data_IF_259203042320
#
_entry.id   IF_259203042320
#
_cell.length_a   1.000
_cell.length_b   1.000
_cell.length_c   1.000
_cell.angle_alpha   90.00
_cell.angle_beta   90.00
_cell.angle_gamma   90.00
#
_symmetry.space_group_name_H-M   'P 1'
#
loop_
_entity.id
_entity.type
_entity.pdbx_description
1 polymer ?
#
# COMPACT_ATOMS: atom_id res chain seq x y z
N UNK A 1 12.80 5.83 -25.29
CA UNK A 1 12.31 4.07 -25.08
C UNK A 1 11.85 4.70 -23.85
N UNK A 2 10.15 4.14 -24.10
CA UNK A 2 9.60 3.76 -22.44
C UNK A 2 10.63 2.58 -22.08
N UNK A 3 10.97 2.82 -20.75
CA UNK A 3 11.68 1.51 -19.87
C UNK A 3 10.68 0.16 -19.86
N UNK A 4 9.65 0.35 -19.88
CA UNK A 4 8.74 -0.65 -19.64
C UNK A 4 8.27 -1.45 -20.87
N UNK A 5 8.68 -1.25 -21.93
CA UNK A 5 8.23 -1.50 -23.28
C UNK A 5 8.77 -2.18 -23.57
N UNK A 6 8.23 -3.14 -24.13
CA UNK A 6 6.75 -3.58 -24.80
C UNK A 6 5.97 -4.80 -23.91
N UNK A 7 6.29 -4.72 -22.76
CA UNK A 7 5.65 -4.95 -21.39
C UNK A 7 3.69 -4.53 -21.41
N UNK A 8 3.00 -5.39 -21.44
CA UNK A 8 1.51 -4.62 -21.47
C UNK A 8 0.89 -5.04 -20.20
N UNK A 9 0.10 -3.54 -19.87
CA UNK A 9 -0.98 -4.13 -18.77
C UNK A 9 -1.50 -4.83 -19.08
N UNK A 10 -1.80 -5.64 -17.61
CA UNK A 10 -2.97 -6.88 -17.36
C UNK A 10 -3.61 -6.46 -16.53
N UNK A 11 -4.40 -7.55 -16.63
CA UNK A 11 -5.68 -7.54 -15.24
C UNK A 11 -6.93 -8.49 -15.48
N UNK A 12 -7.43 -9.08 -14.42
CA UNK A 12 -8.45 -9.69 -13.92
C UNK A 12 -9.58 -8.68 -14.83
N UNK A 13 -10.47 -10.05 -15.51
CA UNK A 13 -12.03 -9.50 -15.85
C UNK A 13 -12.56 -10.36 -14.42
N UNK A 14 -12.90 -9.46 -13.83
CA UNK A 14 -14.11 -9.95 -12.67
C UNK A 14 -15.55 -9.91 -13.46
N UNK A 15 -16.05 -9.71 -14.30
CA UNK A 15 -17.49 -9.72 -15.45
C UNK A 15 -17.60 -8.65 -14.90
N UNK A 16 -19.43 -9.00 -14.64
CA UNK A 16 -20.49 -7.71 -14.42
C UNK A 16 -20.34 -7.60 -12.94
N UNK A 17 -20.34 -6.08 -12.85
CA UNK A 17 -20.20 -5.86 -11.25
C UNK A 17 -21.55 -5.89 -10.50
N UNK A 18 -21.52 -6.46 -9.25
CA UNK A 18 -22.24 -6.77 -8.19
C UNK A 18 -22.84 -5.24 -7.12
N UNK A 19 -23.74 -5.21 -6.76
CA UNK A 19 -23.62 -3.27 -5.63
C UNK A 19 -22.50 -3.79 -4.56
N UNK A 20 -22.30 -5.21 -4.28
CA UNK A 20 -21.11 -5.49 -3.21
C UNK A 20 -19.70 -4.98 -3.87
N UNK A 21 -19.31 -5.16 -4.92
CA UNK A 21 -18.38 -4.73 -5.77
C UNK A 21 -17.71 -3.28 -5.30
N UNK A 22 -19.47 -2.47 -6.23
CA UNK A 22 -19.59 -1.03 -6.46
C UNK A 22 -18.89 -0.38 -4.89
N UNK A 23 -19.47 -1.07 -3.64
CA UNK A 23 -19.31 -0.64 -2.34
C UNK A 23 -17.99 -1.03 -1.95
N UNK A 24 -17.95 -2.15 -2.14
CA UNK A 24 -16.42 -2.40 -1.29
C UNK A 24 -15.39 -2.94 -2.29
N UNK A 25 -15.02 -2.74 -3.68
CA UNK A 25 -14.23 -3.47 -4.32
C UNK A 25 -14.51 -4.89 -4.44
N UNK A 26 -12.84 -5.33 -5.45
CA UNK A 26 -12.65 -6.63 -5.70
C UNK A 26 -11.64 -6.84 -4.92
N UNK A 27 -11.34 -8.29 -4.61
CA UNK A 27 -10.63 -9.08 -4.17
C UNK A 27 -9.39 -8.55 -4.91
N UNK A 28 -8.02 -8.81 -4.28
CA UNK A 28 -6.87 -8.70 -4.71
C UNK A 28 -6.55 -9.32 -6.28
N UNK A 29 -5.73 -8.63 -7.11
CA UNK A 29 -5.45 -9.58 -8.10
C UNK A 29 -4.11 -10.08 -8.05
N UNK A 30 -3.66 -11.23 -7.95
CA UNK A 30 -2.40 -12.09 -8.17
C UNK A 30 -1.86 -12.54 -9.18
N UNK A 31 -1.20 -11.85 -10.14
CA UNK A 31 -0.60 -12.18 -11.01
C UNK A 31 0.70 -13.00 -11.02
N UNK A 32 0.96 -13.73 -12.10
CA UNK A 32 1.96 -15.10 -11.56
C UNK A 32 2.59 -15.32 -13.24
N UNK A 33 3.96 -15.78 -13.42
CA UNK A 33 4.66 -16.03 -14.41
C UNK A 33 5.80 -16.72 -13.86
N UNK A 34 6.15 -18.34 -14.44
CA UNK A 34 7.14 -19.05 -14.47
C UNK A 34 8.37 -18.68 -15.76
N UNK A 35 9.62 -18.63 -15.33
CA UNK A 35 10.77 -18.20 -16.17
C UNK A 35 11.91 -19.00 -15.87
N UNK A 36 12.29 -19.90 -16.90
CA UNK A 36 13.92 -20.44 -16.81
C UNK A 36 15.07 -19.92 -17.17
N UNK A 37 16.19 -19.87 -16.65
CA UNK A 37 17.55 -19.29 -16.87
C UNK A 37 18.20 -19.76 -17.92
N UNK A 38 18.85 -19.35 -18.95
CA UNK A 38 19.83 -20.19 -19.49
C UNK A 38 21.14 -20.90 -18.53
N UNK A 39 22.09 -21.73 -18.80
CA UNK A 39 22.95 -22.11 -18.33
C UNK A 39 24.25 -21.03 -18.38
N UNK A 40 23.85 -19.82 -17.80
CA UNK A 40 24.78 -18.27 -18.29
C UNK A 40 24.85 -18.08 -16.82
N UNK A 41 26.31 -17.18 -16.54
CA UNK A 41 26.35 -16.68 -15.04
C UNK A 41 25.79 -15.30 -15.01
N UNK A 42 24.55 -15.16 -14.36
CA UNK A 42 24.10 -14.01 -14.43
C UNK A 42 24.90 -12.71 -13.35
N UNK A 43 24.97 -11.61 -13.60
CA UNK A 43 25.81 -10.50 -13.48
C UNK A 43 24.47 -9.45 -12.66
N UNK A 44 23.64 -9.13 -13.29
CA UNK A 44 22.11 -8.41 -12.91
C UNK A 44 21.05 -8.50 -13.55
N UNK A 45 19.91 -8.74 -12.30
CA UNK A 45 18.89 -8.58 -12.44
C UNK A 45 17.92 -7.77 -12.45
N UNK A 46 16.98 -6.85 -12.82
CA UNK A 46 15.92 -6.12 -12.23
C UNK A 46 14.93 -5.80 -12.90
N UNK A 47 14.39 -6.11 -11.74
CA UNK A 47 12.40 -6.11 -11.70
C UNK A 47 11.88 -4.42 -12.42
N UNK A 48 11.04 -3.98 -12.67
CA UNK A 48 10.54 -2.79 -13.43
C UNK A 48 9.14 -3.25 -13.25
N UNK A 49 8.44 -2.75 -12.20
CA UNK A 49 7.46 -2.80 -11.99
C UNK A 49 6.17 -1.70 -12.09
N UNK A 50 4.98 -1.48 -11.85
CA UNK A 50 3.73 -0.59 -11.78
C UNK A 50 2.70 -1.14 -11.48
N UNK A 51 1.84 -0.30 -11.27
CA UNK A 51 -0.14 -0.39 -10.97
C UNK A 51 -0.87 0.76 -11.32
N UNK A 52 -1.69 0.57 -11.69
CA UNK A 52 -3.09 1.29 -11.54
C UNK A 52 -3.73 0.77 -10.47
N UNK A 53 -3.00 1.72 -9.31
CA UNK A 53 -3.63 0.63 -7.98
C UNK A 53 -2.37 0.66 -7.03
N UNK A 54 -2.52 -0.42 -6.07
CA UNK A 54 -1.07 -0.69 -4.92
C UNK A 54 -0.40 -2.48 -5.43
N UNK A 55 0.29 -2.54 -5.78
CA UNK A 55 1.21 -3.46 -5.82
C UNK A 55 2.57 -4.19 -4.74
N UNK A 56 2.47 -5.19 -4.81
CA UNK A 56 3.68 -5.64 -4.00
C UNK A 56 4.15 -7.11 -5.00
N UNK A 57 5.63 -7.15 -5.23
CA UNK A 57 6.29 -7.93 -5.88
C UNK A 57 7.69 -9.66 -4.72
N UNK A 58 6.95 -10.66 -5.75
CA UNK A 58 7.43 -11.61 -5.25
C UNK A 58 8.31 -12.12 -5.92
N UNK A 59 9.64 -12.57 -6.00
CA UNK A 59 10.46 -13.52 -6.72
C UNK A 59 11.06 -15.08 -5.98
N UNK A 60 10.32 -16.09 -6.25
CA UNK A 60 10.41 -17.16 -5.31
C UNK A 60 10.17 -17.20 -4.38
N UNK A 61 9.16 -16.63 -3.80
CA UNK A 61 8.79 -16.14 -2.25
C UNK A 61 8.89 -15.11 -1.79
N UNK A 62 10.10 -14.75 -2.16
CA UNK A 62 10.48 -13.77 -1.23
C UNK A 62 10.24 -12.44 -1.60
N UNK A 63 9.44 -11.20 -1.01
CA UNK A 63 9.47 -10.32 -1.60
C UNK A 63 10.40 -8.89 -1.92
N UNK A 64 10.42 -8.32 -3.03
CA UNK A 64 11.48 -7.45 -4.38
C UNK A 64 12.29 -6.85 -3.15
N UNK A 65 11.84 -5.89 -2.33
CA UNK A 65 11.81 -4.75 -1.71
C UNK A 65 11.08 -4.62 -0.24
N UNK A 66 10.07 -5.24 0.31
CA UNK A 66 9.72 -4.98 1.77
C UNK A 66 8.95 -3.25 1.29
N UNK A 67 8.96 -2.84 0.74
CA UNK A 67 7.94 -1.85 0.08
C UNK A 67 6.57 -1.87 0.18
N UNK A 68 5.48 -1.07 0.50
CA UNK A 68 4.32 -1.14 0.82
C UNK A 68 3.70 0.27 -0.25
N UNK A 69 2.33 0.32 -0.34
CA UNK A 69 1.68 0.95 -0.88
C UNK A 69 2.12 1.56 -2.49
N UNK A 70 3.49 0.76 -3.22
CA UNK A 70 3.90 0.45 -4.00
C UNK A 70 2.87 1.04 -5.44
N UNK A 71 2.71 1.84 -6.82
CA UNK A 71 4.03 2.82 -6.89
C UNK A 71 4.29 4.53 -6.07
N UNK A 72 3.04 4.12 -5.94
CA UNK A 72 2.59 5.45 -4.70
C UNK A 72 1.42 6.06 -5.21
N UNK A 73 1.23 7.66 -4.56
CA UNK A 73 -0.33 8.60 -4.81
C UNK A 73 0.58 9.43 -5.78
N UNK A 74 0.11 9.61 -6.99
CA UNK A 74 -0.26 10.95 -7.72
C UNK A 74 -1.30 11.03 -8.61
N UNK A 75 -1.52 11.86 -9.59
CA UNK A 75 -2.72 12.12 -10.55
C UNK A 75 -2.04 10.66 -11.40
N UNK A 76 -2.81 9.82 -11.63
CA UNK A 76 -2.81 8.58 -12.43
C UNK A 76 -2.99 8.75 -13.78
N UNK A 77 -3.79 9.69 -13.95
CA UNK A 77 -4.18 9.82 -15.61
C UNK A 77 -3.40 11.19 -16.32
N UNK A 78 -2.22 11.57 -15.31
CA UNK A 78 -0.95 12.42 -15.52
C UNK A 78 0.25 11.01 -15.98
N UNK A 79 0.35 11.03 -14.52
CA UNK A 79 2.31 10.52 -14.05
C UNK A 79 1.42 8.94 -13.72
N UNK A 80 1.92 8.00 -14.10
CA UNK A 80 2.12 6.34 -13.62
C UNK A 80 3.64 6.21 -13.21
N UNK A 81 3.68 6.07 -11.43
CA UNK A 81 5.09 6.00 -11.48
C UNK A 81 5.58 4.08 -11.81
N UNK A 82 6.83 4.26 -11.86
CA UNK A 82 7.69 2.70 -11.75
C UNK A 82 8.30 2.43 -11.37
N UNK A 83 8.41 1.02 -10.19
CA UNK A 83 9.40 1.18 -9.60
C UNK A 83 10.47 0.28 -9.90
N UNK A 84 12.14 0.31 -9.85
CA UNK A 84 12.80 -0.48 -10.02
C UNK A 84 13.15 -1.42 -8.35
N UNK A 85 13.50 -2.58 -8.79
CA UNK A 85 13.99 -3.51 -7.50
C UNK A 85 15.32 -4.40 -7.93
N UNK A 86 16.36 -4.51 -7.88
CA UNK A 86 17.61 -5.12 -7.63
C UNK A 86 16.53 -6.83 -7.19
N UNK A 87 16.97 -7.38 -7.78
CA UNK A 87 16.55 -9.08 -7.61
C UNK A 87 17.73 -10.23 -8.15
N UNK A 88 18.96 -9.85 -8.14
CA UNK A 88 20.25 -10.59 -9.02
C UNK A 88 20.07 -11.82 -7.82
N UNK A 89 19.99 -11.35 -6.12
CA UNK A 89 20.11 -12.56 -5.46
C UNK A 89 18.97 -13.30 -4.99
N UNK A 90 17.78 -12.99 -5.82
CA UNK A 90 16.53 -14.05 -5.50
C UNK A 90 16.54 -14.77 -6.73
N UNK A 91 17.21 -14.68 -8.10
CA UNK A 91 16.67 -15.56 -8.74
C UNK A 91 17.67 -16.92 -8.63
N UNK A 92 16.63 -17.80 -9.40
CA UNK A 92 17.42 -19.08 -9.35
C UNK A 92 17.20 -19.90 -10.64
N UNK A 93 17.87 -21.23 -11.15
CA UNK A 93 17.50 -21.51 -12.42
C UNK A 93 16.11 -21.79 -13.14
N UNK A 94 15.26 -22.07 -12.29
CA UNK A 94 13.81 -22.00 -12.41
C UNK A 94 13.04 -20.71 -11.48
N UNK A 95 12.22 -19.99 -11.99
CA UNK A 95 12.20 -18.49 -11.13
C UNK A 95 10.10 -18.75 -11.32
N UNK A 96 9.43 -18.04 -10.71
CA UNK A 96 8.24 -17.69 -10.48
C UNK A 96 8.32 -15.62 -9.93
N UNK A 97 8.08 -15.02 -10.73
CA UNK A 97 7.66 -13.75 -10.15
C UNK A 97 5.56 -14.09 -9.90
N UNK A 98 5.65 -13.35 -8.74
CA UNK A 98 4.23 -12.96 -8.35
C UNK A 98 4.03 -11.59 -8.07
N UNK A 99 3.21 -11.02 -8.89
CA UNK A 99 2.89 -9.56 -8.53
C UNK A 99 1.54 -9.91 -7.82
N UNK A 100 0.75 -9.13 -6.41
CA UNK A 100 -0.13 -8.64 -5.75
C UNK A 100 -0.76 -7.57 -6.12
N UNK A 101 -1.86 -7.45 -5.93
CA UNK A 101 -2.14 -5.77 -6.96
C UNK A 101 -3.53 -5.46 -5.80
N UNK A 102 -3.80 -4.38 -5.26
CA UNK A 102 -5.02 -3.97 -4.61
C UNK A 102 -5.58 -2.43 -5.28
N UNK A 103 -6.51 -1.77 -4.77
CA UNK A 103 -7.13 -0.94 -5.13
C UNK A 103 -6.17 0.05 -5.29
N UNK A 104 -5.70 0.43 -3.81
CA UNK A 104 -4.83 1.94 -2.76
C UNK A 104 -5.37 3.06 -3.90
N UNK A 105 -4.87 4.14 -4.18
CA UNK A 105 -5.24 5.54 -4.62
C UNK A 105 -6.12 5.24 -5.77
N UNK A 106 -5.56 4.33 -6.56
CA UNK A 106 -6.19 5.14 -8.12
C UNK A 106 -7.41 4.73 -8.14
N UNK A 107 -8.09 3.39 -7.11
CA UNK A 107 -9.16 2.64 -7.41
C UNK A 107 -10.42 2.58 -6.24
N UNK A 108 -9.21 2.84 -4.98
CA UNK A 108 -9.73 3.27 -4.16
C UNK A 108 -10.72 4.41 -3.62
N UNK A 109 -11.56 4.41 -2.04
CA UNK A 109 -11.55 5.54 -1.68
C UNK A 109 -11.09 6.58 -1.05
N UNK A 110 -11.37 8.08 -2.19
CA UNK A 110 -10.30 9.34 -1.91
C UNK A 110 -11.14 10.15 -1.41
N UNK A 111 -10.51 10.98 -1.21
CA UNK A 111 -11.26 12.42 -0.19
C UNK A 111 -12.69 11.96 0.70
N UNK A 112 -12.83 13.33 1.01
CA UNK A 112 -14.16 13.19 2.09
C UNK A 112 -15.36 13.32 1.12
N UNK A 113 -15.25 13.12 0.14
CA UNK A 113 -16.66 12.67 -0.50
C UNK A 113 -16.57 11.26 -0.72
N UNK A 114 -15.68 10.58 -0.76
CA UNK A 114 -16.19 8.48 -0.37
C UNK A 114 -16.66 8.66 -2.16
N UNK A 115 -16.09 8.82 -3.13
CA UNK A 115 -16.24 8.25 -4.05
C UNK A 115 -15.01 7.02 -3.97
N UNK A 116 -15.29 5.88 -5.04
CA UNK A 116 -14.45 4.96 -5.75
C UNK A 116 -14.01 5.69 -7.01
N UNK A 117 -12.94 4.82 -7.26
CA UNK A 117 -12.72 4.59 -9.14
C UNK A 117 -12.45 6.64 -9.74
N UNK A 118 -11.86 7.13 -8.79
CA UNK A 118 -11.68 8.35 -9.12
C UNK A 118 -10.54 9.10 -10.34
N UNK A 119 -9.62 7.79 -10.51
CA UNK A 119 -8.74 7.79 -11.64
C UNK A 119 -9.49 6.50 -12.96
N UNK A 120 -9.72 5.47 -12.24
CA UNK A 120 -9.83 4.00 -13.25
C UNK A 120 -10.68 2.98 -12.26
N UNK A 121 -10.90 2.63 -13.26
CA UNK A 121 -12.40 1.60 -12.72
C UNK A 121 -12.19 -0.01 -12.13
N UNK A 122 -10.68 -0.28 -13.00
CA UNK A 122 -9.72 -1.67 -12.84
C UNK A 122 -8.76 -1.46 -12.08
N UNK A 123 -7.84 -2.59 -11.33
CA UNK A 123 -6.45 -2.30 -11.22
C UNK A 123 -6.03 -3.03 -12.10
N UNK A 124 -4.64 -2.74 -12.64
CA UNK A 124 -3.92 -2.83 -13.68
C UNK A 124 -2.66 -3.30 -12.75
N UNK A 125 -1.49 -3.96 -14.02
CA UNK A 125 -0.18 -3.95 -13.31
C UNK A 125 0.36 -4.08 -14.80
N UNK A 126 1.93 -4.01 -14.36
CA UNK A 126 3.01 -4.14 -16.01
C UNK A 126 3.98 -3.90 -15.32
N UNK A 127 4.41 -5.09 -15.74
CA UNK A 127 6.52 -5.46 -15.33
C UNK A 127 7.33 -6.22 -16.43
N UNK A 128 8.03 -5.46 -16.15
CA UNK A 128 9.68 -6.55 -17.05
C UNK A 128 10.49 -6.53 -16.12
N UNK A 129 11.04 -8.05 -16.06
CA UNK A 129 12.32 -8.11 -16.02
C UNK A 129 13.36 -8.60 -17.09
N UNK A 130 14.36 -7.52 -16.35
CA UNK A 130 15.85 -7.57 -17.40
C UNK A 130 16.70 -8.54 -16.37
N UNK A 131 17.24 -9.75 -17.61
CA UNK A 131 18.07 -10.74 -17.15
C UNK A 131 19.48 -10.15 -17.31
N UNK A 132 20.85 -9.65 -16.81
CA UNK A 132 22.14 -9.81 -17.88
C UNK A 132 23.56 -10.36 -17.30
N UNK A 133 23.61 -11.19 -18.72
CA UNK A 133 24.74 -12.29 -18.25
C UNK A 133 25.89 -11.87 -18.80
N UNK A 134 26.73 -12.66 -17.88
CA UNK A 134 28.80 -12.19 -18.25
C UNK A 134 29.06 -11.80 -19.36
N UNK A 135 28.60 -12.71 -20.51
CA UNK A 135 28.64 -12.95 -21.88
C UNK A 135 28.24 -11.54 -22.80
N UNK A 136 27.51 -10.31 -21.76
CA UNK A 136 26.71 -9.44 -22.68
C UNK A 136 25.44 -9.99 -23.01
N UNK A 137 25.32 -10.76 -23.35
CA UNK A 137 23.47 -11.16 -23.34
C UNK A 137 22.31 -10.65 -22.37
N UNK A 138 21.40 -10.44 -22.73
CA UNK A 138 20.53 -10.27 -21.87
C UNK A 138 19.08 -11.07 -22.12
N UNK A 139 18.42 -11.55 -21.55
CA UNK A 139 16.90 -11.79 -21.16
C UNK A 139 15.71 -10.87 -20.69
N UNK A 140 14.44 -11.15 -21.03
CA UNK A 140 13.35 -10.04 -20.93
C UNK A 140 12.00 -10.85 -20.75
N UNK A 141 11.96 -10.66 -19.70
CA UNK A 141 10.12 -11.24 -18.99
C UNK A 141 9.29 -10.29 -18.96
N UNK A 142 8.28 -10.29 -19.59
CA UNK A 142 7.08 -8.91 -19.55
C UNK A 142 6.33 -9.82 -19.29
N UNK A 143 4.99 -8.72 -18.52
CA UNK A 143 3.77 -9.03 -18.78
C UNK A 143 2.96 -9.45 -20.10
N UNK A 144 2.32 -10.20 -20.58
CA UNK A 144 1.95 -10.71 -21.92
C UNK A 144 0.76 -11.58 -21.51
N UNK A 145 -0.06 -12.31 -21.99
CA UNK A 145 -1.25 -13.22 -22.38
C UNK A 145 -0.48 -14.74 -21.56
N UNK A 146 0.72 -14.76 -21.53
CA UNK A 146 1.42 -15.52 -21.11
C UNK A 146 1.52 -15.89 -19.24
N UNK A 147 1.28 -14.77 -18.80
CA UNK A 147 1.08 -15.03 -17.25
C UNK A 147 -0.40 -15.78 -16.96
N UNK A 148 -0.30 -16.06 -15.65
CA UNK A 148 -2.05 -16.57 -14.88
C UNK A 148 -2.00 -15.29 -14.14
N UNK A 149 -3.35 -15.04 -13.98
CA UNK A 149 -3.95 -14.65 -12.92
C UNK A 149 -5.07 -15.35 -12.45
N UNK A 150 -5.44 -14.57 -10.76
CA UNK A 150 -6.23 -15.36 -10.08
C UNK A 150 -6.55 -14.52 -9.00
N UNK A 151 -7.32 -15.10 -7.56
CA UNK A 151 -7.32 -14.30 -6.47
C UNK A 151 -7.23 -14.87 -5.38
N UNK A 152 -6.57 -14.76 -4.39
CA UNK A 152 -6.56 -15.68 -2.92
C UNK A 152 -7.15 -15.15 -1.87
N UNK A 153 -6.49 -14.94 -0.50
CA UNK A 153 -6.98 -14.47 0.63
C UNK A 153 -7.34 -13.24 0.99
N UNK A 154 -6.66 -12.22 0.01
CA UNK A 154 -7.15 -10.67 0.46
C UNK A 154 -8.64 -10.83 -0.26
N UNK A 155 -9.38 -10.65 0.31
CA UNK A 155 -10.67 -10.83 -0.61
C UNK A 155 -11.22 -9.08 -0.43
N UNK A 156 -10.69 -8.35 -0.01
CA UNK A 156 -11.02 -6.59 0.12
C UNK A 156 -10.07 -5.70 0.02
N UNK A 157 -9.76 -4.92 -0.01
CA UNK A 157 -8.52 -4.07 0.80
C UNK A 157 -9.01 -1.97 0.10
N UNK A 158 -8.62 -1.41 0.93
CA UNK A 158 -9.10 0.14 0.86
C UNK A 158 -8.59 0.76 1.54
N UNK A 159 -7.79 2.04 1.35
CA UNK A 159 -7.35 2.76 2.67
C UNK A 159 -7.71 3.39 3.80
N UNK A 160 -8.83 3.55 3.59
CA UNK A 160 -10.45 4.07 4.82
C UNK A 160 -10.67 3.03 5.15
N UNK A 161 -11.07 1.95 4.98
CA UNK A 161 -12.07 0.99 5.15
C UNK A 161 -11.58 -0.21 6.14
N UNK A 162 -10.23 -0.07 5.21
CA UNK A 162 -9.13 -1.13 5.92
C UNK A 162 -9.04 -3.14 4.99
N UNK A 163 -8.84 -4.05 4.73
CA UNK A 163 -8.47 -5.33 4.71
C UNK A 163 -9.21 -6.09 5.30
N UNK A 164 -9.77 -6.87 4.38
CA UNK A 164 -10.51 -8.34 4.54
C UNK A 164 -9.47 -9.38 4.55
N UNK A 165 -8.84 -10.21 4.82
CA UNK A 165 -8.08 -11.49 4.85
C UNK A 165 -8.89 -12.42 5.51
N UNK A 166 -9.13 -13.58 4.44
CA UNK A 166 -9.79 -14.83 4.52
C UNK A 166 -8.56 -15.87 4.79
N UNK A 167 -8.32 -16.81 5.13
CA UNK A 167 -7.20 -17.65 5.23
C UNK A 167 -7.92 -18.66 5.01
N UNK A 168 -9.29 -19.20 4.76
CA UNK A 168 -9.99 -20.31 4.46
C UNK A 168 -9.86 -20.41 2.62
N UNK A 169 -10.14 -19.26 1.88
CA UNK A 169 -9.50 -19.45 0.69
C UNK A 169 -7.90 -18.99 0.38
N UNK A 170 -7.25 -19.26 1.21
CA UNK A 170 -5.69 -19.20 0.99
C UNK A 170 -5.49 -20.55 0.83
N UNK A 171 -4.96 -20.37 -0.91
CA UNK A 171 -4.04 -21.61 -1.85
C UNK A 171 -2.67 -22.02 -0.95
N UNK A 172 -2.79 -23.26 -1.39
CA UNK A 172 -0.79 -23.69 -1.29
C UNK A 172 -0.46 -22.30 -1.83
N UNK A 173 0.60 -22.24 -0.69
CA UNK A 173 1.51 -20.63 -1.13
C UNK A 173 2.78 -21.31 -1.85
N UNK A 174 2.78 -22.70 -2.07
CA UNK A 174 3.83 -23.11 -3.36
C UNK A 174 3.62 -22.41 -5.00
N UNK A 175 1.90 -21.71 -5.04
CA UNK A 175 2.35 -20.81 -6.10
C UNK A 175 3.41 -19.40 -6.28
N UNK A 176 4.24 -19.23 -4.81
CA UNK A 176 4.96 -18.42 -5.15
C UNK A 176 6.01 -19.07 -5.47
N UNK A 177 6.53 -20.12 -5.86
CA UNK A 177 7.58 -20.97 -5.93
C UNK A 177 7.78 -21.56 -7.69
N UNK A 178 8.60 -21.84 -8.65
CA UNK A 178 8.70 -22.67 -9.45
C UNK A 178 7.87 -24.00 -9.65
N UNK A 179 7.27 -24.63 -10.42
CA UNK A 179 6.95 -25.96 -10.59
C UNK A 179 5.71 -26.28 -9.91
N UNK A 180 4.88 -24.79 -9.93
CA UNK A 180 3.44 -25.14 -9.05
C UNK A 180 2.37 -25.67 -10.25
N UNK A 181 1.60 -26.59 -9.74
CA UNK A 181 0.65 -27.67 -10.35
C UNK A 181 -0.48 -26.41 -10.60
N UNK A 182 -1.02 -25.82 -11.98
CA UNK A 182 -2.04 -24.90 -11.46
C UNK A 182 -3.49 -25.27 -11.74
N UNK A 183 -3.49 -26.71 -11.38
CA UNK A 183 -5.08 -27.23 -10.93
C UNK A 183 -5.49 -26.68 -9.54
N UNK A 184 -5.17 -26.19 -8.93
CA UNK A 184 -5.53 -25.79 -7.82
C UNK A 184 -5.60 -23.92 -8.03
N UNK A 185 -7.17 -24.00 -7.77
CA UNK A 185 -7.27 -22.08 -8.03
C UNK A 185 -7.77 -22.19 -9.71
N UNK A 186 -8.20 -20.93 -10.16
CA UNK A 186 -9.27 -20.84 -11.18
C UNK A 186 -7.96 -19.50 -11.92
N UNK A 187 -7.02 -20.11 -12.00
CA UNK A 187 -5.99 -19.48 -12.78
C UNK A 187 -5.88 -19.23 -14.03
N UNK A 188 -6.40 -17.87 -14.49
CA UNK A 188 -6.82 -17.89 -16.09
C UNK A 188 -5.60 -16.67 -16.87
N UNK A 189 -5.87 -16.66 -17.85
CA UNK A 189 -5.34 -16.01 -18.48
C UNK A 189 -5.44 -14.74 -18.50
N UNK A 190 -4.74 -13.17 -18.19
CA UNK A 190 -5.49 -12.18 -17.92
C UNK A 190 -5.81 -11.62 -19.45
N UNK A 191 -6.36 -10.62 -19.28
CA UNK A 191 -6.77 -9.86 -20.29
C UNK A 191 -5.62 -8.48 -20.51
N UNK A 192 -5.34 -8.30 -21.53
CA UNK A 192 -3.92 -7.43 -22.14
C UNK A 192 -4.65 -6.33 -22.40
N UNK A 193 -4.64 -4.94 -22.34
CA UNK A 193 -4.51 -3.99 -22.36
C UNK A 193 -3.45 -3.04 -23.24
N UNK A 194 -3.34 -3.17 -24.47
CA UNK A 194 -3.02 -1.99 -25.20
C UNK A 194 -3.21 -0.60 -24.75
N UNK A 195 -2.70 -0.14 -24.00
CA UNK A 195 -2.85 1.38 -23.96
C UNK A 195 -2.12 2.38 -24.13
N UNK A 196 -1.77 2.76 -25.31
CA UNK A 196 -0.78 4.19 -25.87
C UNK A 196 -0.73 5.19 -24.61
N UNK A 197 -2.12 5.44 -24.10
CA UNK A 197 -2.12 6.39 -23.38
C UNK A 197 -1.54 6.25 -21.80
N UNK A 198 -1.21 5.10 -20.74
CA UNK A 198 -0.36 4.63 -19.69
C UNK A 198 0.60 4.93 -20.21
N UNK A 199 1.48 4.25 -21.40
CA UNK A 199 3.01 4.29 -21.88
C UNK A 199 3.05 5.79 -22.07
N UNK A 200 2.36 6.76 -22.54
CA UNK A 200 3.30 8.35 -22.17
C UNK A 200 3.07 8.79 -20.84
N UNK A 201 2.05 8.42 -19.66
CA UNK A 201 1.84 8.85 -18.47
C UNK A 201 3.39 7.82 -17.42
N UNK A 202 3.92 7.11 -18.03
CA UNK A 202 5.03 6.12 -17.20
C UNK A 202 6.16 7.18 -17.19
N UNK A 203 6.31 7.19 -15.80
CA UNK A 203 7.85 7.71 -15.05
C UNK A 203 8.51 6.94 -14.24
N UNK A 204 10.09 7.02 -14.17
CA UNK A 204 10.52 6.35 -12.69
C UNK A 204 9.81 7.01 -11.43
N UNK A 205 9.52 6.19 -10.34
CA UNK A 205 9.12 7.03 -9.48
C UNK A 205 10.43 7.10 -8.28
N UNK A 206 10.79 8.53 -8.50
CA UNK A 206 11.86 8.84 -7.40
C UNK A 206 11.36 9.18 -6.04
N UNK A 207 10.54 9.21 -5.52
CA UNK A 207 10.19 9.04 -3.86
C UNK A 207 10.65 8.21 -3.09
N UNK A 208 10.97 8.15 -2.00
CA UNK A 208 11.42 7.24 -1.42
C UNK A 208 10.36 6.45 -0.84
N UNK A 209 10.17 5.24 -1.01
CA UNK A 209 9.47 3.49 -0.50
C UNK A 209 8.92 3.91 0.29
N UNK A 210 7.39 4.08 0.81
CA UNK A 210 6.85 3.61 2.21
C UNK A 210 7.22 1.98 2.38
N UNK A 211 7.71 2.13 3.94
CA UNK A 211 8.48 1.32 4.35
C UNK A 211 8.30 1.04 6.01
N UNK A 212 8.19 -0.32 6.53
CA UNK A 212 8.11 -0.81 8.19
C UNK A 212 9.40 0.30 8.11
N UNK A 213 9.28 1.17 9.19
CA UNK A 213 10.03 1.72 9.51
C UNK A 213 10.50 1.77 11.39
N UNK A 214 9.21 1.44 11.98
CA UNK A 214 9.64 0.76 13.46
C UNK A 214 8.33 -0.18 13.63
N UNK A 215 8.67 -1.28 15.15
CA UNK A 215 7.92 -2.28 15.18
C UNK A 215 8.21 -1.48 16.99
N UNK A 216 6.38 -1.41 16.98
CA UNK A 216 5.69 -1.06 18.41
C UNK A 216 5.22 -2.34 19.48
N UNK A 217 5.67 -2.55 20.53
CA UNK A 217 4.64 -3.56 20.92
C UNK A 217 4.02 -3.30 22.21
N UNK A 218 2.86 -3.13 21.56
CA UNK A 218 1.73 -2.50 23.13
C UNK A 218 1.29 -3.46 24.14
N UNK A 219 1.12 -2.33 25.19
CA UNK A 219 0.26 -3.26 26.57
C UNK A 219 -1.74 -3.70 26.49
N UNK A 220 -1.51 -4.17 27.04
CA UNK A 220 -2.99 -4.35 27.19
C UNK A 220 -3.81 -4.00 27.94
N UNK A 221 -5.10 -3.04 27.90
CA UNK A 221 -5.19 -2.10 28.64
C UNK A 221 -6.38 -3.00 29.19
N UNK A 222 -7.31 -3.62 28.36
CA UNK A 222 -8.33 -4.29 28.46
C UNK A 222 -8.88 -5.74 27.91
N UNK A 223 -8.95 -6.98 28.38
CA UNK A 223 -9.61 -8.39 28.24
C UNK A 223 -10.13 -8.86 28.72
N UNK A 224 -11.33 -9.35 27.77
CA UNK A 224 -12.63 -10.21 28.22
C UNK A 224 -12.62 -10.76 27.18
N UNK A 225 -13.92 -12.04 27.19
CA UNK A 225 -14.17 -12.90 26.18
C UNK A 225 -14.34 -12.55 24.98
N UNK A 226 -15.00 -11.31 24.75
CA UNK A 226 -15.21 -10.80 23.21
C UNK A 226 -14.29 -9.76 22.58
N UNK A 227 -13.33 -9.15 23.18
CA UNK A 227 -12.63 -8.37 22.58
C UNK A 227 -11.00 -8.47 23.77
N UNK A 228 -9.87 -7.70 22.81
CA UNK A 228 -8.46 -7.46 23.73
C UNK A 228 -8.01 -5.78 23.27
N UNK A 229 -8.33 -4.90 23.99
CA UNK A 229 -7.50 -3.52 23.87
C UNK A 229 -6.61 -3.22 24.12
N UNK A 230 -5.95 -2.64 23.01
CA UNK A 230 -4.00 -2.24 22.83
C UNK A 230 -3.63 -0.95 23.20
N UNK A 231 -2.52 -0.42 24.11
CA UNK A 231 -2.62 0.93 24.27
C UNK A 231 -0.71 0.94 23.28
N UNK A 232 -0.62 1.72 22.52
CA UNK A 232 0.92 1.64 21.72
C UNK A 232 1.59 2.48 22.43
N UNK A 233 1.10 3.32 23.05
CA UNK A 233 1.53 4.63 23.98
C UNK A 233 1.95 5.36 22.99
N UNK A 234 1.80 5.56 22.06
CA UNK A 234 2.21 6.29 20.59
C UNK A 234 1.15 6.36 19.61
N UNK A 235 0.67 7.47 19.42
CA UNK A 235 -0.34 7.85 18.31
C UNK A 235 1.08 7.59 16.94
N UNK A 236 0.07 6.49 16.26
CA UNK A 236 1.35 6.51 14.57
C UNK A 236 0.19 6.10 13.68
N UNK A 237 1.37 6.01 12.64
CA UNK A 237 0.40 5.30 11.11
C UNK A 237 1.63 3.77 10.97
N UNK A 238 0.20 3.41 10.05
CA UNK A 238 0.83 1.42 9.97
C UNK A 238 -0.46 0.67 9.94
N UNK A 239 -0.10 -0.45 10.03
CA UNK A 239 -0.79 -1.80 10.55
C UNK A 239 -0.29 -2.73 11.51
N UNK A 240 -1.26 -3.08 12.14
CA UNK A 240 -1.39 -4.88 12.96
C UNK A 240 -0.60 -5.21 12.41
N UNK A 241 0.29 -6.20 13.21
CA UNK A 241 0.94 -7.74 12.54
C UNK A 241 0.55 -7.99 13.83
N UNK A 242 -0.25 -9.39 13.74
CA UNK A 242 -1.27 -10.66 14.17
C UNK A 242 -0.61 -11.59 14.26
N UNK A 243 -0.24 -12.50 15.18
CA UNK A 243 0.04 -13.63 15.11
C UNK A 243 -1.19 -14.57 16.15
N UNK A 244 -1.80 -15.66 15.81
CA UNK A 244 -2.91 -16.31 16.35
C UNK A 244 -2.96 -17.96 16.26
N UNK A 245 -3.84 -18.28 16.71
CA UNK A 245 -4.02 -19.69 16.91
C UNK A 245 -5.37 -19.84 17.51
N UNK A 246 -6.16 -20.45 16.27
CA UNK A 246 -7.57 -20.43 16.48
C UNK A 246 -8.61 -21.70 15.82
N UNK A 247 -9.66 -21.84 15.73
CA UNK A 247 -10.07 -22.17 15.06
C UNK A 247 -11.06 -22.09 13.77
N UNK A 248 -11.08 -22.84 12.67
CA UNK A 248 -11.44 -22.55 11.43
C UNK A 248 -12.66 -21.90 11.04
N UNK A 249 -12.48 -20.42 10.63
CA UNK A 249 -13.93 -19.73 10.48
C UNK A 249 -13.90 -18.96 11.70
N UNK A 250 -13.00 -18.60 12.61
CA UNK A 250 -12.81 -18.07 13.65
C UNK A 250 -12.51 -16.48 13.10
N UNK A 251 -13.18 -15.36 13.36
CA UNK A 251 -13.39 -14.19 12.51
C UNK A 251 -12.59 -13.12 13.64
N UNK A 252 -11.46 -12.23 13.44
CA UNK A 252 -10.89 -11.81 14.53
C UNK A 252 -11.18 -10.02 13.57
N UNK A 253 -11.81 -8.67 14.45
CA UNK A 253 -12.10 -7.59 13.29
C UNK A 253 -10.97 -6.26 14.67
N UNK A 254 -9.96 -5.88 13.81
CA UNK A 254 -9.04 -5.54 14.30
C UNK A 254 -9.49 -3.35 13.71
N UNK A 255 -9.84 -3.00 15.29
CA UNK A 255 -10.70 -1.41 15.03
C UNK A 255 -9.16 -0.55 15.13
N UNK A 256 -9.53 0.51 15.37
CA UNK A 256 -8.00 1.14 14.88
C UNK A 256 -8.75 2.83 15.78
N UNK A 257 -7.93 3.43 16.30
CA UNK A 257 -8.63 4.60 17.16
C UNK A 257 -6.99 5.76 17.60
N UNK A 258 -7.22 6.71 17.47
CA UNK A 258 -6.48 7.50 18.15
C UNK A 258 -6.64 8.13 19.51
N UNK A 259 -7.67 7.76 19.88
CA UNK A 259 -8.08 8.24 21.35
C UNK A 259 -9.40 7.32 21.80
N UNK A 260 -9.72 7.24 23.07
CA UNK A 260 -10.46 6.51 23.94
C UNK A 260 -11.60 7.59 24.99
N UNK A 261 -13.03 6.90 24.01
CA UNK A 261 -13.88 7.73 25.28
C UNK A 261 -13.59 7.42 26.62
N UNK A 262 -14.47 8.41 27.36
CA UNK A 262 -14.60 8.51 28.60
C UNK A 262 -14.68 7.23 29.73
N UNK A 263 -15.38 6.08 28.92
CA UNK A 263 -15.84 4.97 29.12
C UNK A 263 -14.80 4.20 28.78
N UNK A 264 -13.55 4.50 28.22
CA UNK A 264 -13.02 3.47 28.13
C UNK A 264 -12.46 2.90 26.35
N UNK A 265 -13.95 3.16 25.50
CA UNK A 265 -14.35 2.84 24.45
C UNK A 265 -13.28 3.15 23.44
N UNK A 266 -13.24 2.60 21.96
CA UNK A 266 -12.52 3.34 20.99
C UNK A 266 -13.40 4.83 20.51
N UNK A 267 -12.84 5.60 20.52
CA UNK A 267 -13.60 7.22 20.13
C UNK A 267 -12.75 6.92 18.37
N UNK A 268 -14.09 6.93 17.44
CA UNK A 268 -14.39 6.68 15.90
C UNK A 268 -15.14 7.74 15.21
N UNK A 269 -15.41 8.68 16.31
CA UNK A 269 -16.23 9.69 15.35
C UNK A 269 -15.46 11.18 14.17
N UNK A 270 -14.09 11.02 14.87
CA UNK A 270 -13.40 11.87 14.30
C UNK A 270 -12.66 11.22 12.81
N UNK A 271 -13.12 9.62 12.50
CA UNK A 271 -12.81 8.80 11.64
C UNK A 271 -13.50 9.31 10.20
N UNK A 272 -15.17 9.85 10.60
CA UNK A 272 -15.80 10.44 9.67
C UNK A 272 -16.56 8.99 9.02
N UNK A 273 -16.40 8.65 7.77
CA UNK A 273 -16.75 8.16 6.89
C UNK A 273 -15.55 6.54 6.82
N UNK A 274 -14.39 6.92 7.49
CA UNK A 274 -13.38 5.80 7.18
C UNK A 274 -13.34 5.08 8.57
N UNK A 275 -13.79 3.63 8.01
CA UNK A 275 -14.01 2.33 9.09
C UNK A 275 -13.05 2.27 10.11
N UNK A 276 -11.47 2.25 9.42
CA UNK A 276 -10.39 2.02 10.17
C UNK A 276 -10.01 0.53 10.49
N UNK A 277 -10.83 -0.56 9.75
CA UNK A 277 -11.11 -1.61 10.08
C UNK A 277 -10.48 -2.66 9.66
N UNK A 278 -9.62 -3.72 10.02
CA UNK A 278 -9.06 -5.26 9.19
C UNK A 278 -9.71 -6.05 9.90
N UNK A 279 -10.29 -7.54 8.89
CA UNK A 279 -10.75 -8.38 9.25
C UNK A 279 -10.09 -9.91 8.55
N UNK A 280 -9.97 -10.44 9.97
CA UNK A 280 -9.02 -11.86 9.69
C UNK A 280 -9.94 -12.99 9.74
N UNK A 281 -10.11 -13.76 8.83
CA UNK A 281 -10.94 -14.93 8.69
C UNK A 281 -10.22 -16.60 8.99
N UNK A 282 -9.47 -16.96 10.15
CA UNK A 282 -8.57 -18.06 10.52
C UNK A 282 -9.25 -19.03 9.55
N UNK A 283 -8.39 -20.00 8.98
CA UNK A 283 -7.96 -21.32 8.25
C UNK A 283 -8.23 -22.10 9.54
N UNK A 284 -7.70 -22.21 10.52
CA UNK A 284 -7.60 -22.94 12.01
C UNK A 284 -6.48 -23.83 11.30
N UNK A 285 -5.39 -23.95 10.67
CA UNK A 285 -4.39 -24.52 10.04
C UNK A 285 -2.85 -24.08 11.17
N UNK A 286 -2.50 -24.58 12.41
CA UNK A 286 -1.81 -24.04 13.50
C UNK A 286 -1.81 -22.88 14.03
N UNK A 287 -0.37 -22.27 13.63
CA UNK A 287 -0.10 -20.61 14.21
C UNK A 287 -0.74 -20.19 12.76
N UNK A 288 -1.27 -18.63 12.90
CA UNK A 288 -1.50 -18.08 11.65
C UNK A 288 -0.69 -16.56 11.94
N UNK A 289 -0.56 -16.32 11.13
CA UNK A 289 0.10 -14.23 11.14
C UNK A 289 -1.33 -13.71 10.07
N UNK A 290 -1.76 -12.72 10.13
CA UNK A 290 -2.16 -11.67 9.28
C UNK A 290 -1.59 -10.40 9.49
N UNK A 291 -1.52 -9.81 8.47
CA UNK A 291 -0.46 -8.29 8.39
C UNK A 291 -1.34 -7.91 6.93
N UNK A 292 -2.18 -6.63 6.98
CA UNK A 292 -2.36 -6.28 6.20
C UNK A 292 -1.25 -5.64 4.95
N UNK A 293 -1.68 -5.39 3.69
CA UNK A 293 -0.61 -5.03 2.55
C UNK A 293 -0.79 -4.19 2.17
N UNK A 294 -2.13 -3.17 1.56
CA UNK A 294 -2.63 -2.77 0.77
C UNK A 294 -3.48 -1.42 1.40
N UNK A 295 -3.68 -1.13 2.93
CA UNK A 295 -3.88 -0.17 4.01
C UNK A 295 -2.91 0.17 4.68
N UNK A 296 -3.48 1.37 5.45
CA UNK A 296 -2.62 1.89 6.53
C UNK A 296 -3.61 3.01 7.50
N UNK A 297 -3.64 2.49 8.66
CA UNK A 297 -4.22 3.20 9.76
C UNK A 297 -3.72 4.35 10.58
N UNK A 298 -4.09 5.25 10.71
CA UNK A 298 -3.35 5.98 11.85
C UNK A 298 -4.00 5.85 13.51
N UNK A 299 -3.12 5.81 14.32
CA UNK A 299 -3.92 5.23 15.56
C UNK A 299 -3.10 5.17 16.67
N UNK A 300 -3.27 5.19 18.04
CA UNK A 300 -2.50 4.72 19.32
C UNK A 300 -3.34 3.92 19.95
N UNK A 301 -4.43 3.53 19.76
CA UNK A 301 -5.18 2.52 20.22
C UNK A 301 -5.69 1.35 19.18
N UNK A 302 -6.02 -0.15 19.58
CA UNK A 302 -6.49 -1.02 18.89
C UNK A 302 -6.98 -2.09 19.84
N UNK A 303 -8.53 -2.19 18.84
CA UNK A 303 -9.67 -3.58 19.90
C UNK A 303 -8.99 -4.78 18.34
N UNK A 304 -9.26 -5.81 19.52
CA UNK A 304 -9.39 -6.93 18.26
C UNK A 304 -10.84 -7.56 19.36
N UNK A 305 -11.59 -7.34 18.34
CA UNK A 305 -12.26 -8.42 18.84
C UNK A 305 -12.77 -9.34 18.23
N UNK A 306 -13.10 -10.28 19.15
CA UNK A 306 -13.04 -12.29 18.10
C UNK A 306 -14.34 -12.89 18.44
N UNK A 307 -15.19 -13.56 17.25
CA UNK A 307 -15.95 -14.46 16.90
C UNK A 307 -15.85 -15.40 17.14
N UNK A 308 -15.81 -16.26 17.68
CA UNK A 308 -15.05 -17.97 17.66
C UNK A 308 -14.39 -18.29 18.75
N UNK A 309 -13.45 -19.09 18.91
CA UNK A 309 -12.06 -19.38 19.28
C UNK A 309 -11.08 -19.13 19.03
N UNK A 310 -10.19 -18.21 19.50
CA UNK A 310 -8.83 -17.70 19.16
C UNK A 310 -7.47 -17.63 20.38
N UNK A 311 -7.03 -17.88 20.27
CA UNK A 311 -5.74 -17.37 21.26
C UNK A 311 -4.97 -16.48 20.10
N UNK A 312 -4.94 -15.07 20.74
CA UNK A 312 -3.51 -14.28 20.48
C UNK A 312 -2.43 -14.14 20.81
N UNK A 313 -1.49 -15.30 20.13
CA UNK A 313 -0.06 -15.31 20.32
C UNK A 313 0.95 -13.78 20.18
N UNK A 314 0.80 -12.84 19.41
CA UNK A 314 1.49 -11.88 19.61
C UNK A 314 0.65 -10.57 19.29
N UNK A 315 0.34 -9.63 18.98
CA UNK A 315 0.58 -8.01 18.69
C UNK A 315 1.43 -7.46 18.45
N UNK A 316 1.75 -6.52 17.24
CA UNK A 316 3.01 -5.57 17.09
C UNK A 316 2.09 -4.30 16.33
N UNK A 317 2.61 -3.37 16.27
CA UNK A 317 2.23 -2.34 15.36
C UNK A 317 3.16 -1.90 14.39
N UNK A 318 3.39 -2.28 12.95
CA UNK A 318 4.25 -1.84 12.33
C UNK A 318 4.14 0.10 11.38
N UNK A 319 4.92 0.39 12.22
CA UNK A 319 4.92 1.71 11.69
C UNK A 319 5.58 2.07 10.29
N UNK A 320 4.72 2.80 9.38
CA UNK A 320 4.66 3.11 8.35
C UNK A 320 4.86 4.36 7.61
N UNK A 321 5.91 4.89 6.68
CA UNK A 321 6.07 6.10 5.98
C UNK A 321 7.48 5.91 5.15
N UNK A 322 7.48 7.61 4.20
CA UNK A 322 8.01 7.00 3.56
C UNK A 322 9.68 7.07 3.87
N UNK A 323 10.49 6.66 3.23
CA UNK A 323 11.89 5.62 4.26
C UNK A 323 13.18 6.88 3.92
N UNK A 324 12.45 8.21 4.91
CA UNK A 324 13.28 9.72 4.93
C UNK A 324 14.45 9.17 5.99
N UNK A 325 15.46 9.33 5.67
CA UNK A 325 17.14 9.53 6.46
C UNK A 325 16.40 10.50 7.50
N UNK A 326 17.28 10.72 8.93
CA UNK A 326 17.01 11.68 9.79
C UNK A 326 18.19 12.33 9.54
N UNK A 327 18.15 14.05 9.68
CA UNK A 327 18.44 14.95 9.05
C UNK A 327 19.20 15.97 10.14
N UNK A 328 18.07 16.10 11.19
CA UNK A 328 18.46 17.02 13.03
C UNK A 328 18.24 16.42 13.74
N UNK A 329 18.23 16.89 14.53
CA UNK A 329 18.35 16.51 16.06
C UNK A 329 18.05 17.82 17.22
N UNK A 330 17.35 17.50 17.85
CA UNK A 330 16.95 18.88 18.90
C UNK A 330 16.64 18.58 20.11
N UNK A 331 17.56 18.73 21.15
CA UNK A 331 17.19 18.48 22.72
C UNK A 331 17.59 19.58 23.12
N UNK A 332 17.07 20.18 24.28
CA UNK A 332 17.46 21.04 25.30
C UNK A 332 17.03 21.13 27.13
N UNK A 333 17.23 21.89 27.95
CA UNK A 333 16.96 21.66 29.41
C UNK A 333 15.17 21.76 29.74
N UNK A 334 14.52 22.13 28.80
CA UNK A 334 12.96 21.74 28.60
C UNK A 334 12.55 20.83 28.48
N UNK A 335 12.01 20.10 29.20
CA UNK A 335 11.42 18.52 28.81
C UNK A 335 10.27 18.90 28.09
N UNK A 336 9.33 19.87 28.18
CA UNK A 336 7.94 20.22 27.24
C UNK A 336 8.64 20.59 25.91
N UNK A 337 9.45 21.31 25.85
CA UNK A 337 10.03 21.84 24.31
C UNK A 337 10.45 20.50 23.79
N UNK A 338 11.22 19.34 24.76
CA UNK A 338 11.66 18.00 24.36
C UNK A 338 10.33 17.29 23.34
N UNK A 339 9.03 17.33 24.39
CA UNK A 339 8.19 17.15 23.97
C UNK A 339 7.83 17.21 22.28
N UNK A 340 7.19 18.66 22.27
CA UNK A 340 6.97 19.35 21.49
C UNK A 340 7.54 18.59 19.74
N UNK A 341 9.17 18.70 20.44
CA UNK A 341 10.03 18.45 19.22
C UNK A 341 9.45 17.24 19.08
N UNK A 342 9.28 16.18 19.86
CA UNK A 342 9.20 14.64 19.23
C UNK A 342 7.92 14.61 18.80
N UNK A 343 7.00 15.41 19.09
CA UNK A 343 5.58 15.38 18.12
C UNK A 343 5.23 15.60 17.22
N UNK A 344 6.04 17.35 16.78
CA UNK A 344 6.17 17.26 15.30
C UNK A 344 6.97 16.06 14.13
N UNK A 345 7.80 15.64 15.13
CA UNK A 345 8.63 14.41 14.27
C UNK A 345 7.78 13.25 13.81
N UNK A 346 7.06 12.97 15.33
CA UNK A 346 6.02 11.92 14.83
C UNK A 346 4.38 12.42 13.90
N UNK A 347 4.27 13.43 13.95
CA UNK A 347 3.25 14.41 13.16
C UNK A 347 3.95 13.74 11.44
N UNK A 348 5.18 14.20 11.08
CA UNK A 348 5.63 14.42 10.05
C UNK A 348 5.43 12.85 9.42
N UNK A 349 6.16 11.57 10.66
CA UNK A 349 6.20 10.28 9.72
C UNK A 349 4.50 9.95 10.09
N UNK A 350 3.69 10.34 10.47
CA UNK A 350 2.01 10.29 9.95
C UNK A 350 1.59 10.55 8.97
N UNK A 351 2.54 11.96 8.73
CA UNK A 351 1.68 12.40 7.12
C UNK A 351 2.62 12.11 6.40
N UNK A 352 3.56 11.71 6.05
CA UNK A 352 4.70 11.31 5.00
C UNK A 352 4.88 9.98 4.21
N UNK A 353 3.67 9.82 3.44
CA UNK A 353 3.25 8.45 2.92
C UNK A 353 3.13 8.83 1.64
N UNK A 354 4.10 8.78 0.98
CA UNK A 354 3.87 8.80 -0.90
C UNK A 354 3.93 10.55 -0.84
N UNK A 355 2.82 11.63 -0.29
CA UNK A 355 2.88 13.04 -0.37
C UNK A 355 2.68 13.05 1.22
N UNK A 356 3.02 14.86 1.21
CA UNK A 356 2.58 15.20 2.26
C UNK A 356 1.06 15.33 2.72
N UNK A 357 0.23 14.43 3.48
CA UNK A 357 -1.08 14.70 3.72
C UNK A 357 -1.51 15.83 5.09
N UNK A 358 -2.46 15.94 5.22
CA UNK A 358 -2.58 16.52 6.04
C UNK A 358 -3.40 16.05 7.34
N UNK A 359 -3.54 14.61 7.01
CA UNK A 359 -4.13 13.31 8.11
C UNK A 359 -4.09 12.15 7.61
N UNK A 360 -3.92 11.59 8.62
CA UNK A 360 -3.66 9.41 8.16
C UNK A 360 -4.82 9.06 8.55
N UNK A 361 -5.76 9.65 9.61
CA UNK A 361 -6.24 8.47 10.07
C UNK A 361 -7.99 8.24 9.69
N UNK A 362 -8.37 10.08 8.92
CA UNK A 362 -9.88 10.08 8.33
C UNK A 362 -10.18 9.84 6.89
N UNK A 363 -11.61 9.93 6.38
CA UNK A 363 -11.40 10.10 5.60
C UNK A 363 -11.33 11.23 4.56
N UNK A 364 -10.19 11.66 4.04
CA UNK A 364 -9.29 12.42 3.45
C UNK A 364 -8.07 12.46 3.04
N UNK A 365 -7.12 12.44 4.00
CA UNK A 365 -5.26 12.27 3.65
C UNK A 365 -5.21 12.67 1.92
N UNK A 366 -5.08 13.56 1.70
CA UNK A 366 -4.68 14.78 1.07
C UNK A 366 -3.70 15.65 0.79
N UNK A 367 -2.96 15.89 -0.20
CA UNK A 367 -1.64 16.96 -0.27
C UNK A 367 -1.97 18.16 0.00
N UNK A 368 -2.54 18.35 1.18
CA UNK A 368 -2.91 20.31 0.69
C UNK A 368 -1.72 20.79 0.79
N UNK A 369 -1.81 21.70 -0.40
CA UNK A 369 -0.79 22.59 -0.18
C UNK A 369 -0.62 23.62 0.55
N UNK A 370 -1.56 24.31 0.97
CA UNK A 370 -1.08 25.33 2.45
C UNK A 370 -0.22 24.57 3.39
N UNK A 371 -0.88 23.19 3.61
CA UNK A 371 -0.33 22.99 4.96
C UNK A 371 1.32 22.27 4.33
N UNK A 372 1.95 21.86 3.35
CA UNK A 372 2.58 21.17 2.83
C UNK A 372 3.77 22.61 2.75
N UNK A 373 3.32 23.87 2.27
CA UNK A 373 3.94 25.15 2.18
C UNK A 373 4.69 25.52 3.66
N UNK A 374 3.76 25.75 4.57
CA UNK A 374 3.99 25.83 5.74
C UNK A 374 4.91 24.86 6.64
N UNK A 375 4.86 23.86 6.43
CA UNK A 375 5.29 22.38 7.31
C UNK A 375 7.09 22.28 5.88
N UNK A 376 7.24 22.56 5.35
CA UNK A 376 8.35 22.24 4.12
C UNK A 376 9.58 21.96 4.78
N UNK A 377 9.66 23.68 5.31
CA UNK A 377 11.14 24.07 6.46
C UNK A 377 11.09 23.09 7.40
N UNK A 378 10.32 22.87 8.15
CA UNK A 378 10.12 22.54 9.48
C UNK A 378 10.69 21.00 8.96
N UNK A 379 9.86 20.38 8.12
CA UNK A 379 10.00 19.09 7.37
C UNK A 379 11.63 18.78 7.12
N UNK A 380 12.48 19.85 6.41
CA UNK A 380 13.61 19.56 6.01
C UNK A 380 14.93 19.49 7.06
N UNK A 381 14.23 20.70 8.34
CA UNK A 381 15.69 19.98 9.35
C UNK A 381 15.24 18.85 9.96
N UNK A 382 14.15 18.21 10.40
CA UNK A 382 13.92 16.82 11.01
C UNK A 382 14.44 15.87 9.54
N UNK A 383 14.23 16.19 8.38
CA UNK A 383 14.44 14.61 7.56
C UNK A 383 14.61 15.32 6.26
N UNK A 384 16.06 13.89 5.71
CA UNK A 384 16.23 14.35 3.93
C UNK A 384 14.70 14.29 3.58
N UNK A 385 14.14 15.40 3.19
CA UNK A 385 13.14 15.58 2.08
C UNK A 385 12.82 15.85 0.25
N UNK A 386 15.10 15.77 0.45
CA UNK A 386 14.77 15.94 -1.00
C UNK A 386 14.00 15.33 -2.18
N UNK A 387 14.54 14.61 -2.19
CA UNK A 387 13.51 13.40 -3.15
C UNK A 387 11.61 13.61 -3.03
N UNK A 388 11.51 13.21 -1.80
CA UNK A 388 10.20 13.36 -1.57
C UNK A 388 9.57 14.93 -1.92
N UNK A 389 10.11 15.81 -1.95
CA UNK A 389 9.55 17.53 -2.18
C UNK A 389 9.81 17.29 -4.11
N UNK A 390 10.73 17.14 -4.11
CA UNK A 390 10.76 16.53 -5.68
C UNK A 390 9.57 15.97 -6.37
N UNK A 391 9.17 14.69 -5.89
CA UNK A 391 7.88 14.25 -6.21
C UNK A 391 6.97 15.36 -6.12
N UNK A 392 6.55 15.44 -4.70
CA UNK A 392 5.77 16.11 -4.74
C UNK A 392 5.19 17.67 -5.54
N UNK A 393 6.62 18.37 -6.14
CA UNK A 393 6.49 19.21 -7.23
C UNK A 393 6.38 19.03 -8.28
N UNK A 394 6.57 18.19 -8.75
CA UNK A 394 5.90 17.42 -9.66
C UNK A 394 4.47 17.16 -9.77
N UNK A 395 3.68 16.64 -8.62
CA UNK A 395 1.98 16.54 -8.42
C UNK A 395 1.79 18.08 -8.62
N UNK A 396 2.39 18.99 -7.60
CA UNK A 396 2.08 20.31 -7.94
C UNK A 396 1.76 20.80 -9.68
N UNK A 397 2.53 20.45 -10.23
CA UNK A 397 3.14 20.70 -11.74
C UNK A 397 2.02 20.01 -12.61
N UNK A 398 1.54 18.64 -12.35
CA UNK A 398 0.62 18.04 -12.88
C UNK A 398 -1.09 18.43 -12.54
N UNK A 399 -1.06 18.55 -11.35
CA UNK A 399 -2.37 19.30 -10.94
C UNK A 399 -2.47 20.85 -11.48
N UNK A 400 -1.33 21.70 -11.68
CA UNK A 400 -1.86 23.13 -11.91
C UNK A 400 -2.72 23.10 -12.97
N UNK A 401 -3.57 23.94 -13.26
CA UNK A 401 -4.40 24.84 -14.09
C UNK A 401 -3.93 25.24 -15.37
N UNK A 402 -4.08 25.42 -16.36
CA UNK A 402 -3.59 25.42 -17.96
C UNK A 402 -3.22 27.36 -17.98
N UNK A 403 -3.70 27.86 -16.55
CA UNK A 403 -3.31 29.04 -16.71
C UNK A 403 -1.97 29.36 -15.89
N UNK A 404 -1.86 28.34 -14.83
CA UNK A 404 -0.56 27.88 -13.56
C UNK A 404 -0.87 28.18 -12.84
N UNK A 405 -2.56 28.56 -12.51
CA UNK A 405 -2.88 28.31 -10.93
C UNK A 405 -2.90 26.83 -10.27
N UNK A 406 -2.47 27.01 -9.24
CA UNK A 406 -1.91 25.41 -8.25
C UNK A 406 -3.52 25.47 -7.62
N UNK A 407 -3.80 23.96 -7.68
CA UNK A 407 -5.34 23.73 -6.52
C UNK A 407 -4.94 23.95 -5.15
N UNK A 408 -5.79 23.44 -4.47
CA UNK A 408 -5.77 23.33 -2.91
C UNK A 408 -4.98 22.11 -2.39
N UNK A 409 -5.00 21.18 -3.63
CA UNK A 409 -4.79 19.67 -3.08
C UNK A 409 -3.73 19.01 -4.30
N UNK A 410 -2.53 18.03 -4.18
CA UNK A 410 -1.89 17.90 -4.67
C UNK A 410 -1.30 16.45 -4.32
N UNK A 411 -1.49 15.49 -4.81
CA UNK A 411 -2.45 15.14 -6.29
C UNK A 411 -3.84 15.02 -6.66
N UNK A 412 -3.96 16.02 -7.90
CA UNK A 412 -5.49 16.47 -7.83
C UNK A 412 -6.53 14.71 -7.95
N UNK A 413 -7.65 14.65 -7.11
CA UNK A 413 -8.17 14.07 -7.07
C UNK A 413 -9.68 14.51 -7.27
N UNK A 414 -9.53 13.23 -8.86
CA UNK A 414 -11.20 13.75 -9.64
C UNK A 414 -12.56 13.63 -8.34
N UNK A 415 -13.53 13.87 -9.06
CA UNK A 415 -15.06 13.98 -8.11
C UNK A 415 -14.98 14.19 -6.66
N UNK A 416 -13.79 15.09 -6.20
CA UNK A 416 -13.84 15.58 -4.70
C UNK A 416 -14.15 16.72 -4.41
N UNK A 417 -15.24 16.66 -3.59
CA UNK A 417 -15.35 18.72 -3.56
C UNK A 417 -14.69 19.84 -3.58
N UNK A 418 -13.53 19.26 -3.75
CA UNK A 418 -12.01 20.35 -4.47
C UNK A 418 -11.70 20.05 -5.62
N UNK A 419 -12.81 19.59 -6.25
CA UNK A 419 -12.38 19.46 -7.84
C UNK A 419 -13.43 20.62 -8.46
N UNK A 420 -14.50 21.78 -7.49
CA UNK A 420 -15.27 22.90 -8.20
C UNK A 420 -14.03 23.75 -8.15
N UNK A 421 -14.23 24.63 -8.97
CA UNK A 421 -13.54 26.11 -9.38
C UNK A 421 -13.25 26.51 -7.95
N UNK A 422 -14.23 26.73 -7.01
CA UNK A 422 -14.14 28.00 -5.78
C UNK A 422 -13.22 27.59 -4.63
N UNK A 423 -12.41 26.57 -4.67
CA UNK A 423 -11.41 26.29 -4.28
C UNK A 423 -10.16 27.04 -4.70
N UNK A 424 -9.97 27.83 -4.70
CA UNK A 424 -9.02 28.66 -4.32
C UNK A 424 -8.53 29.40 -3.37
N UNK A 425 -7.34 28.64 -2.86
CA UNK A 425 -6.44 29.74 -1.97
C UNK A 425 -5.58 30.95 -2.46
N UNK A 426 -6.06 32.22 -2.00
CA UNK A 426 -5.18 33.37 -2.70
C UNK A 426 -3.88 32.86 -2.68
#
# INVERSE_FOLDING_TARGET
MNTLYPAKFIKINFGRETEAVERYGNACSYFRREFALPDKKVIKAELMATAIGVFKAYINGVEADGDYMSPGFTDYRKRIPWCRYDITDKLQKNNAVVLVAGDGWAVGYMGNSMYRRNYYRDVYVCAKIVVYYEDGSRDEIITDKNWRADTDEIVRTDNYMGEVINHTYSKNKTFYLSDYDYKEGNWRTPECVMGGIFYSCLSEEIAPRIKVMHVLTPEVIEKNERFIRYDFKQNMVGVLRVKVKGERGTIIVARHAEMLENDGTLYTENLRKAEATDTFILSGEGEEEFRPLFTFHGFRYAELRITGKAEILSVTGEVMYSALGKTGEFTCSDEIVNRVYKNVVWGQRGNFLSVPTDCPQRDERLGWTGDAQIFCGTAMFNMDCEKFYKKYILDLIDSSRGDGTIGGVAPHVPHTVYDDEECHMP
#
